data_IF_678231183899
#
_entry.id   IF_678231183899
#
_cell.length_a   1.000
_cell.length_b   1.000
_cell.length_c   1.000
_cell.angle_alpha   90.00
_cell.angle_beta   90.00
_cell.angle_gamma   90.00
#
_symmetry.space_group_name_H-M   'P 1'
#
loop_
_entity.id
_entity.type
_entity.pdbx_description
1 polymer ?
#
# COMPACT_ATOMS: atom_id res chain seq x y z
N UNK A 1 -45.83 -12.56 16.62
CA UNK A 1 -44.81 -12.04 17.18
C UNK A 1 -43.78 -13.58 17.23
N UNK A 2 -42.80 -13.29 16.52
CA UNK A 2 -41.73 -12.71 16.49
C UNK A 2 -41.10 -12.25 15.14
N UNK A 3 -40.23 -10.61 15.53
CA UNK A 3 -39.75 -10.09 14.86
C UNK A 3 -38.21 -10.70 14.19
N UNK A 4 -38.11 -11.01 13.45
CA UNK A 4 -36.71 -11.78 13.22
C UNK A 4 -36.08 -10.11 12.83
N UNK A 5 -35.55 -9.29 13.81
CA UNK A 5 -34.50 -7.82 13.22
C UNK A 5 -33.13 -8.90 12.62
N UNK A 6 -33.22 -9.11 10.98
CA UNK A 6 -31.74 -9.15 10.98
C UNK A 6 -31.41 -8.08 10.79
N UNK A 7 -30.49 -7.43 11.56
CA UNK A 7 -30.13 -6.43 11.69
C UNK A 7 -28.75 -6.58 10.37
N UNK A 8 -29.00 -5.70 9.47
CA UNK A 8 -27.80 -5.39 7.99
C UNK A 8 -26.92 -4.44 8.83
N UNK A 9 -25.95 -5.94 9.00
CA UNK A 9 -24.58 -5.73 8.96
C UNK A 9 -24.19 -5.56 7.72
N UNK A 10 -24.17 -3.60 7.50
CA UNK A 10 -23.57 -3.43 6.32
C UNK A 10 -21.67 -3.68 6.51
N UNK A 11 -21.63 -4.51 5.69
CA UNK A 11 -20.26 -4.72 5.46
C UNK A 11 -19.31 -3.53 5.33
N UNK A 12 -18.77 -3.01 6.00
CA UNK A 12 -18.20 -1.98 5.44
C UNK A 12 -16.76 -2.27 4.61
N UNK A 13 -17.15 -1.87 3.34
CA UNK A 13 -16.15 -1.78 2.03
C UNK A 13 -15.10 -1.00 2.38
N UNK A 14 -13.89 -1.74 2.35
CA UNK A 14 -12.96 -1.28 2.70
C UNK A 14 -12.39 -0.56 1.25
N UNK A 15 -11.94 0.86 1.32
CA UNK A 15 -11.55 1.14 0.10
C UNK A 15 -10.60 1.94 0.29
N UNK A 16 -9.05 1.73 -1.06
CA UNK A 16 -8.07 2.30 -0.66
C UNK A 16 -7.84 2.73 -2.30
N UNK A 17 -8.04 4.13 -2.52
CA UNK A 17 -7.92 4.69 -3.94
C UNK A 17 -6.11 4.99 -4.23
N UNK A 18 -5.84 4.63 -5.58
CA UNK A 18 -4.70 4.89 -5.96
C UNK A 18 -4.15 6.27 -6.31
N UNK A 19 -3.27 6.24 -6.08
CA UNK A 19 -3.13 7.92 -6.40
C UNK A 19 -1.38 7.59 -7.33
N UNK A 20 -1.34 8.27 -8.61
CA UNK A 20 -0.57 8.20 -9.22
C UNK A 20 0.02 9.61 -9.31
N UNK A 21 1.42 9.28 -8.35
CA UNK A 21 2.35 10.52 -7.77
C UNK A 21 3.25 10.80 -8.80
N UNK A 22 2.85 12.53 -9.17
CA UNK A 22 4.08 13.21 -10.43
C UNK A 22 4.71 14.04 -9.46
N UNK A 23 4.52 14.67 -8.40
CA UNK A 23 5.21 15.64 -7.50
C UNK A 23 4.06 15.95 -6.30
N UNK A 24 4.83 16.80 -5.43
CA UNK A 24 4.32 16.70 -3.68
C UNK A 24 3.18 17.31 -3.94
N UNK A 25 3.09 18.83 -5.18
CA UNK A 25 1.78 19.55 -4.84
C UNK A 25 0.33 18.76 -5.40
N UNK A 26 0.93 18.54 -6.68
CA UNK A 26 -0.35 17.31 -7.46
C UNK A 26 -0.77 16.15 -6.56
N UNK A 27 0.24 15.43 -5.46
CA UNK A 27 -0.37 14.36 -4.76
C UNK A 27 -1.16 15.42 -3.61
N UNK A 28 -0.81 16.08 -3.08
CA UNK A 28 -1.64 17.14 -1.84
C UNK A 28 -2.84 17.30 -2.14
N UNK A 29 -3.03 17.94 -3.54
CA UNK A 29 -4.48 18.31 -3.95
C UNK A 29 -5.14 16.90 -4.17
N UNK A 30 -4.42 15.49 -4.61
CA UNK A 30 -5.46 14.25 -4.78
C UNK A 30 -5.85 13.93 -3.02
N UNK A 31 -4.81 13.82 -2.44
CA UNK A 31 -4.82 13.48 -0.91
C UNK A 31 -6.46 14.24 -0.12
N UNK A 32 -5.99 15.82 -0.40
CA UNK A 32 -7.32 16.22 0.17
C UNK A 32 -8.58 15.91 -0.50
N UNK A 33 -8.50 15.65 -1.95
CA UNK A 33 -9.74 14.79 -2.12
C UNK A 33 -10.52 13.14 -1.78
N UNK A 34 -9.16 12.71 -1.76
CA UNK A 34 -9.45 11.62 -1.64
C UNK A 34 -10.06 11.26 -0.12
N UNK A 35 -8.95 11.77 1.05
CA UNK A 35 -9.61 12.20 2.46
C UNK A 35 -10.97 13.19 2.85
N UNK A 36 -11.09 13.71 2.43
CA UNK A 36 -12.10 14.48 2.28
C UNK A 36 -13.33 13.65 1.55
N UNK A 37 -13.36 12.50 1.01
CA UNK A 37 -14.44 11.93 0.47
C UNK A 37 -14.68 10.36 1.31
N UNK A 38 -14.49 10.32 2.88
CA UNK A 38 -14.27 9.28 3.70
C UNK A 38 -13.73 8.15 3.09
N UNK A 39 -12.68 8.08 1.96
CA UNK A 39 -12.12 6.57 2.04
C UNK A 39 -11.25 6.11 3.37
N UNK A 40 -10.95 4.56 3.49
CA UNK A 40 -10.20 4.04 4.61
C UNK A 40 -8.71 4.59 4.22
N UNK A 41 -8.05 5.18 3.46
CA UNK A 41 -6.52 4.83 2.96
C UNK A 41 -6.01 5.11 1.53
N UNK A 42 -5.05 5.37 1.79
CA UNK A 42 -4.59 5.70 -0.29
C UNK A 42 -3.72 4.57 -0.21
N UNK A 43 -3.33 4.05 -2.01
CA UNK A 43 -2.24 4.02 -2.17
C UNK A 43 -1.25 5.02 -2.97
N UNK A 44 0.21 5.37 -3.03
CA UNK A 44 0.76 6.27 -3.39
C UNK A 44 1.39 5.29 -4.74
N UNK A 45 1.62 5.08 -6.10
CA UNK A 45 2.16 4.77 -6.98
C UNK A 45 3.17 5.69 -7.59
N UNK A 46 4.45 5.33 -7.81
CA UNK A 46 5.25 5.83 -8.42
C UNK A 46 5.54 5.33 -10.10
N UNK A 47 4.35 5.52 -10.75
CA UNK A 47 4.56 5.47 -12.16
C UNK A 47 5.03 6.77 -13.02
N UNK A 48 6.05 6.49 -12.93
CA UNK A 48 6.65 7.93 -14.06
C UNK A 48 8.00 8.09 -13.03
N UNK A 49 8.31 7.52 -11.78
CA UNK A 49 9.06 8.25 -10.80
C UNK A 49 9.64 7.21 -10.65
N UNK A 50 10.95 7.47 -9.62
CA UNK A 50 12.23 6.08 -9.32
C UNK A 50 11.66 6.47 -7.60
N UNK A 51 11.66 5.12 -6.74
CA UNK A 51 11.51 5.26 -5.69
C UNK A 51 11.72 5.68 -5.05
N UNK A 52 13.19 7.03 -4.92
CA UNK A 52 13.47 7.91 -4.11
C UNK A 52 12.58 8.80 -4.20
N UNK A 53 12.33 9.50 -5.13
CA UNK A 53 11.58 10.72 -4.87
C UNK A 53 9.93 10.25 -4.72
N UNK A 54 9.32 8.78 -4.58
CA UNK A 54 8.58 8.44 -3.87
C UNK A 54 8.31 8.64 -2.87
N UNK A 55 9.67 8.24 -1.95
CA UNK A 55 9.76 8.44 -0.58
C UNK A 55 9.71 9.67 -0.31
N UNK A 56 10.86 10.59 -1.02
CA UNK A 56 10.58 12.18 -0.59
C UNK A 56 9.26 12.74 -0.11
N UNK A 57 8.23 12.15 -0.99
CA UNK A 57 6.98 13.12 -0.93
C UNK A 57 5.95 12.19 -0.28
N UNK A 58 6.28 10.59 0.02
CA UNK A 58 5.66 10.54 1.26
C UNK A 58 6.11 10.41 2.44
N UNK A 59 7.49 11.16 2.46
CA UNK A 59 7.91 11.97 4.01
C UNK A 59 7.20 13.10 4.40
N UNK A 60 7.05 14.12 3.41
CA UNK A 60 6.33 15.18 3.40
C UNK A 60 4.87 15.26 3.76
N UNK A 61 4.10 13.95 2.87
CA UNK A 61 2.84 13.74 3.24
C UNK A 61 2.10 13.66 4.54
N UNK A 62 3.16 12.16 4.67
CA UNK A 62 2.97 11.76 6.11
C UNK A 62 3.27 13.10 7.32
N UNK A 63 3.95 13.74 7.02
CA UNK A 63 3.99 14.98 7.98
C UNK A 63 2.83 15.50 8.24
N UNK A 64 2.23 15.79 6.78
CA UNK A 64 0.76 16.40 7.07
C UNK A 64 -0.67 15.62 7.48
N UNK A 65 -0.41 14.21 7.13
CA UNK A 65 -1.20 12.96 7.48
C UNK A 65 -0.86 12.03 8.31
N UNK A 66 -0.51 12.34 9.60
CA UNK A 66 0.34 11.22 10.25
C UNK A 66 -0.50 10.09 10.97
N UNK A 67 -1.68 10.06 10.84
CA UNK A 67 -2.65 9.29 11.06
C UNK A 67 -3.78 8.37 9.89
N UNK A 68 -3.18 9.02 9.03
CA UNK A 68 -4.34 8.61 7.13
C UNK A 68 -3.46 7.26 7.46
N UNK A 69 -3.80 6.08 6.80
CA UNK A 69 -3.32 4.89 5.95
C UNK A 69 -3.34 5.09 4.98
N UNK A 70 -1.69 5.05 4.38
CA UNK A 70 -1.15 5.37 3.28
C UNK A 70 -0.24 4.10 2.91
N UNK A 71 -0.31 3.33 1.95
CA UNK A 71 0.66 2.25 1.68
C UNK A 71 1.38 3.07 0.44
N UNK A 72 2.25 2.16 -0.18
CA UNK A 72 3.42 2.59 -1.15
C UNK A 72 2.84 1.40 -2.56
N UNK A 73 3.23 1.78 -3.96
CA UNK A 73 3.44 1.02 -4.78
C UNK A 73 4.83 1.40 -5.50
N UNK A 74 6.22 1.22 -5.47
CA UNK A 74 7.27 1.12 -6.24
C UNK A 74 7.39 0.25 -7.36
N UNK A 75 7.06 0.84 -8.68
CA UNK A 75 7.25 -0.32 -9.84
C UNK A 75 8.34 -0.37 -10.57
N UNK A 76 9.74 0.40 -9.59
CA UNK A 76 11.09 0.67 -10.02
C UNK A 76 11.94 -0.28 -9.25
N UNK A 77 10.96 -1.02 -8.23
CA UNK A 77 11.63 -2.04 -7.05
C UNK A 77 11.15 -3.14 -6.85
N UNK A 78 11.87 -4.41 -7.06
CA UNK A 78 11.33 -5.63 -6.56
C UNK A 78 11.08 -6.16 -5.61
N UNK A 79 10.25 -6.90 -4.99
CA UNK A 79 9.91 -6.97 -3.99
C UNK A 79 10.91 -6.92 -2.46
N UNK A 80 11.88 -7.88 -2.84
CA UNK A 80 13.04 -7.90 -1.57
C UNK A 80 13.40 -6.65 -1.44
N UNK A 81 13.68 -5.66 -2.58
CA UNK A 81 14.53 -4.68 -2.73
C UNK A 81 13.27 -3.27 -1.86
N UNK A 82 12.24 -3.43 -1.97
CA UNK A 82 11.36 -2.54 -1.31
C UNK A 82 11.15 -3.00 0.23
N UNK A 83 10.54 -3.93 0.32
CA UNK A 83 10.93 -4.61 1.97
C UNK A 83 12.17 -4.49 2.25
N UNK A 84 13.01 -3.83 1.92
CA UNK A 84 14.30 -4.10 2.51
C UNK A 84 14.14 -2.41 3.19
N UNK A 85 13.45 -1.85 2.35
CA UNK A 85 13.62 -0.38 2.31
C UNK A 85 12.35 0.39 2.68
N UNK A 86 11.34 -0.20 2.99
CA UNK A 86 9.99 0.04 3.65
C UNK A 86 10.17 1.85 4.32
N UNK A 87 9.76 2.81 4.30
CA UNK A 87 9.95 4.44 4.87
C UNK A 87 9.00 3.98 6.06
N UNK A 88 9.77 4.79 6.84
CA UNK A 88 8.76 4.42 8.73
C UNK A 88 7.49 5.12 8.49
N UNK A 89 6.73 4.15 9.11
CA UNK A 89 4.86 4.88 9.42
C UNK A 89 4.40 4.51 7.87
N UNK A 90 4.84 3.33 6.74
CA UNK A 90 4.11 3.44 5.64
C UNK A 90 3.29 1.96 6.41
N UNK A 91 1.83 1.63 5.83
CA UNK A 91 0.30 1.11 6.59
C UNK A 91 0.51 -0.21 5.60
N UNK A 92 0.70 -0.15 4.23
CA UNK A 92 0.95 -1.57 3.44
C UNK A 92 1.75 -0.75 2.24
N UNK A 93 2.09 -2.09 1.57
CA UNK A 93 2.92 -1.96 0.35
C UNK A 93 2.18 -2.94 -0.67
N UNK A 94 2.18 -2.66 -1.84
CA UNK A 94 1.91 -3.24 -3.36
C UNK A 94 2.97 -3.54 -3.85
N UNK A 95 3.28 -4.85 -4.40
CA UNK A 95 3.85 -4.73 -5.55
C UNK A 95 2.94 -6.09 -6.80
N UNK A 96 3.09 -5.69 -7.79
CA UNK A 96 2.81 -5.72 -8.74
C UNK A 96 3.21 -7.44 -9.46
N UNK A 97 4.40 -7.72 -9.27
CA UNK A 97 4.71 -9.33 -9.19
C UNK A 97 5.11 -9.54 -8.44
N UNK A 98 4.64 -10.61 -7.78
CA UNK A 98 5.15 -11.36 -6.27
C UNK A 98 6.18 -12.73 -6.52
N UNK A 99 6.75 -12.31 -7.92
CA UNK A 99 7.27 -13.64 -8.07
C UNK A 99 6.68 -14.84 -7.97
N UNK A 100 5.15 -15.11 -7.82
CA UNK A 100 4.83 -16.38 -7.87
C UNK A 100 5.15 -17.46 -9.00
N UNK A 101 5.70 -18.61 -9.24
CA UNK A 101 5.43 -19.49 -10.03
C UNK A 101 4.18 -20.40 -9.19
N UNK A 102 2.94 -20.47 -10.59
CA UNK A 102 1.59 -21.55 -10.19
C UNK A 102 1.75 -22.26 -10.46
N UNK A 103 2.61 -22.87 -11.30
CA UNK A 103 3.51 -24.54 -11.32
C UNK A 103 3.80 -24.91 -10.04
N UNK A 104 4.39 -24.27 -9.18
CA UNK A 104 5.42 -24.66 -8.07
C UNK A 104 4.57 -24.54 -6.57
N UNK A 105 4.63 -25.66 -5.86
CA UNK A 105 4.27 -25.82 -4.28
C UNK A 105 4.46 -24.35 -3.74
N UNK A 106 4.24 -23.88 -2.58
CA UNK A 106 4.19 -22.78 -2.18
C UNK A 106 5.61 -23.36 -0.76
N UNK A 107 6.30 -24.46 -0.95
CA UNK A 107 7.50 -24.32 -0.59
C UNK A 107 8.76 -24.16 -1.59
N UNK A 108 8.31 -24.39 -2.73
CA UNK A 108 9.26 -24.68 -3.40
C UNK A 108 9.54 -23.33 -4.45
N UNK A 109 8.64 -22.46 -3.74
CA UNK A 109 8.70 -20.69 -4.23
C UNK A 109 10.12 -19.88 -3.77
N UNK A 110 10.89 -20.18 -4.36
CA UNK A 110 12.56 -19.85 -4.14
C UNK A 110 12.59 -18.12 -4.14
N UNK A 111 12.14 -17.36 -4.39
CA UNK A 111 12.04 -16.03 -4.83
C UNK A 111 10.72 -15.22 -3.58
N UNK A 112 9.51 -15.76 -3.65
CA UNK A 112 8.72 -15.60 -2.96
C UNK A 112 8.90 -15.86 -1.25
N UNK A 113 9.68 -16.96 -0.96
CA UNK A 113 10.32 -17.59 0.28
C UNK A 113 11.41 -16.60 0.83
N UNK A 114 11.87 -15.88 -0.64
CA UNK A 114 12.90 -15.27 0.23
C UNK A 114 12.81 -14.40 1.09
N UNK A 115 11.26 -13.41 0.29
CA UNK A 115 10.71 -12.38 0.54
C UNK A 115 10.02 -12.36 1.65
N UNK A 116 9.09 -13.95 2.31
CA UNK A 116 9.00 -14.29 3.35
C UNK A 116 9.69 -14.32 4.60
N UNK A 117 10.94 -14.56 4.50
CA UNK A 117 11.59 -14.71 5.46
C UNK A 117 12.59 -13.40 6.06
N UNK A 118 12.47 -12.32 4.77
CA UNK A 118 12.80 -11.15 5.26
C UNK A 118 12.25 -10.49 5.85
N UNK A 119 10.48 -10.44 5.76
CA UNK A 119 9.42 -9.95 6.16
C UNK A 119 9.70 -10.58 8.02
N UNK A 120 9.41 -11.82 8.13
CA UNK A 120 9.48 -12.46 9.17
C UNK A 120 11.18 -12.23 10.27
N UNK A 121 12.23 -11.68 9.21
CA UNK A 121 13.10 -11.17 10.12
C UNK A 121 12.59 -9.53 10.65
N UNK A 122 12.04 -9.30 10.27
CA UNK A 122 11.71 -7.51 10.39
C UNK A 122 10.62 -7.18 11.64
N UNK A 123 9.61 -8.13 11.80
CA UNK A 123 8.98 -8.69 12.43
C UNK A 123 9.39 -8.48 13.83
#
# INVERSE_FOLDING_TARGET
MSNINKKLIKESLFFLPVVHVLNFEQTMGQLKIAFSSNVDGVFLIGHGIRYKKLFDIYSQVRDVYPYKWIGLNCLDLRPLELFSRIPKGVNGVWVDNAYINEELDVNEQKYPLQVKNLINKIK
#
